data_IF_814779778049
#
_entry.id   IF_814779778049
#
_cell.length_a   1.000
_cell.length_b   1.000
_cell.length_c   1.000
_cell.angle_alpha   90.00
_cell.angle_beta   90.00
_cell.angle_gamma   90.00
#
_symmetry.space_group_name_H-M   'P 1'
#
loop_
_entity.id
_entity.type
_entity.pdbx_description
1 polymer ?
#
# COMPACT_ATOMS: atom_id res chain seq x y z
N UNK A 1 -2.54 -5.46 15.42
CA UNK A 1 -2.58 -4.92 14.57
C UNK A 1 -3.81 -3.31 15.15
N UNK A 2 -4.85 -3.70 15.70
CA UNK A 2 -5.71 -3.05 16.32
C UNK A 2 -4.74 -2.30 17.26
N UNK A 3 -4.48 -2.68 18.33
CA UNK A 3 -3.61 -1.77 19.34
C UNK A 3 -2.53 -0.87 18.81
N UNK A 4 -2.18 -1.52 17.84
CA UNK A 4 -0.86 -0.71 17.27
C UNK A 4 -1.71 0.80 16.85
N UNK A 5 -2.47 0.27 15.86
CA UNK A 5 -3.59 1.64 14.86
C UNK A 5 -4.01 2.29 15.80
N UNK A 6 -4.64 1.86 17.57
CA UNK A 6 -4.74 2.62 18.22
C UNK A 6 -3.90 3.51 18.74
N UNK A 7 -2.49 3.02 19.12
CA UNK A 7 -1.67 3.89 19.31
C UNK A 7 -1.38 4.75 18.65
N UNK A 8 -1.10 4.43 17.33
CA UNK A 8 -0.74 5.37 16.18
C UNK A 8 -1.39 6.42 16.08
N UNK A 9 -3.13 6.33 16.20
CA UNK A 9 -4.03 7.35 15.94
C UNK A 9 -4.08 8.12 16.96
N UNK A 10 -4.08 7.68 17.88
CA UNK A 10 -3.73 8.42 19.44
C UNK A 10 -2.70 9.89 19.29
N UNK A 11 -1.24 9.12 18.49
CA UNK A 11 -0.43 10.18 18.43
C UNK A 11 -0.80 11.42 17.37
N UNK A 12 -1.08 10.22 15.95
CA UNK A 12 -1.65 11.46 14.97
C UNK A 12 -3.17 12.21 15.06
N UNK A 13 -3.32 12.45 16.16
CA UNK A 13 -4.34 13.13 17.17
C UNK A 13 -3.53 14.67 17.77
N UNK A 14 -2.42 14.27 18.19
CA UNK A 14 -2.11 15.00 19.28
C UNK A 14 -1.07 16.20 18.31
N UNK A 15 -0.55 15.79 17.30
CA UNK A 15 0.42 16.69 16.00
C UNK A 15 -0.17 17.06 14.93
N UNK A 16 0.38 18.14 14.22
CA UNK A 16 -0.09 18.53 12.76
C UNK A 16 0.93 17.06 11.80
N UNK A 17 0.12 16.31 11.63
CA UNK A 17 0.77 14.78 10.52
C UNK A 17 -0.48 14.22 9.97
N UNK A 18 0.00 13.40 8.83
CA UNK A 18 -0.46 12.40 8.60
C UNK A 18 0.19 11.17 8.31
N UNK A 19 -0.75 9.77 8.27
CA UNK A 19 -0.01 8.54 7.74
C UNK A 19 -0.33 8.13 6.69
N UNK A 20 0.64 7.58 5.98
CA UNK A 20 0.24 6.85 4.40
C UNK A 20 0.28 5.55 4.45
N UNK A 21 -0.81 4.48 4.43
CA UNK A 21 -0.56 3.28 5.01
C UNK A 21 -0.53 2.61 3.54
N UNK A 22 0.20 1.14 3.03
CA UNK A 22 0.40 0.98 1.79
C UNK A 22 0.73 -0.33 1.89
N UNK A 23 -0.53 -1.28 1.49
CA UNK A 23 -0.23 -3.27 1.79
C UNK A 23 -0.87 -3.78 1.01
N UNK A 24 -0.71 -5.57 0.98
CA UNK A 24 -1.91 -6.40 0.35
C UNK A 24 -3.08 -6.07 0.73
N UNK A 25 -4.35 -5.73 -0.21
CA UNK A 25 -5.13 -6.17 -0.05
C UNK A 25 -5.71 -6.69 -0.65
N UNK A 26 -7.28 -7.21 -0.10
CA UNK A 26 -8.38 -7.84 -1.04
C UNK A 26 -9.85 -7.47 -0.32
N UNK A 27 -10.56 -7.30 -1.50
CA UNK A 27 -12.02 -6.39 -1.47
C UNK A 27 -12.68 -7.04 -0.39
N UNK A 28 -12.82 -8.60 -0.30
CA UNK A 28 -13.25 -9.36 0.53
C UNK A 28 -12.41 -10.17 1.04
N UNK A 29 -12.37 -9.83 2.44
CA UNK A 29 -11.63 -10.59 3.41
C UNK A 29 -12.29 -12.39 4.02
N UNK A 30 -12.63 -13.23 3.04
CA UNK A 30 -13.21 -14.39 3.57
C UNK A 30 -12.25 -15.42 3.22
N UNK A 31 -12.07 -16.34 4.07
CA UNK A 31 -10.99 -17.82 3.88
C UNK A 31 -9.96 -17.24 4.76
N UNK A 32 -8.94 -18.25 4.34
CA UNK A 32 -7.32 -18.01 5.03
C UNK A 32 -6.49 -17.38 4.11
N UNK A 33 -6.28 -15.95 4.45
CA UNK A 33 -5.31 -15.23 3.82
C UNK A 33 -4.00 -15.26 4.57
N UNK A 34 -3.93 -15.75 5.27
CA UNK A 34 -2.57 -16.31 6.03
C UNK A 34 -1.61 -16.80 4.99
N UNK A 35 -0.39 -16.65 4.47
CA UNK A 35 0.88 -17.61 3.41
C UNK A 35 1.89 -17.45 4.72
N UNK A 36 2.64 -18.69 4.39
CA UNK A 36 4.17 -18.35 4.34
C UNK A 36 4.74 -18.71 2.80
N UNK A 37 6.14 -18.05 3.34
CA UNK A 37 6.90 -17.96 1.62
C UNK A 37 8.25 -18.18 2.30
N UNK A 38 9.11 -19.04 1.17
CA UNK A 38 10.19 -19.35 1.50
C UNK A 38 11.00 -19.58 0.61
N UNK A 39 11.95 -18.95 0.11
CA UNK A 39 12.84 -18.63 -1.42
C UNK A 39 11.53 -18.75 -2.54
N UNK A 40 10.99 -17.64 -2.17
CA UNK A 40 9.88 -17.01 -3.39
C UNK A 40 8.75 -17.91 -3.50
N UNK A 41 8.94 -19.37 -2.61
CA UNK A 41 7.64 -20.35 -2.52
C UNK A 41 6.90 -20.27 -1.78
N UNK A 42 5.44 -20.43 -2.20
CA UNK A 42 4.34 -20.53 -0.86
C UNK A 42 4.71 -21.83 -0.65
N UNK A 43 4.37 -22.09 1.11
CA UNK A 43 4.68 -23.03 1.70
C UNK A 43 3.43 -23.26 2.73
N UNK A 44 3.55 -24.11 3.31
CA UNK A 44 2.35 -24.03 4.44
C UNK A 44 3.00 -23.38 5.98
N UNK A 45 2.46 -22.86 6.75
CA UNK A 45 2.31 -21.76 7.69
C UNK A 45 3.46 -22.69 8.86
N UNK A 46 2.84 -23.97 8.47
CA UNK A 46 3.58 -25.07 9.93
C UNK A 46 4.19 -25.87 9.69
N UNK A 47 4.89 -25.58 8.64
CA UNK A 47 5.79 -26.44 7.96
C UNK A 47 7.59 -25.74 8.44
N UNK A 48 7.74 -24.57 8.43
CA UNK A 48 8.77 -24.11 9.36
C UNK A 48 8.64 -22.72 9.59
N UNK A 49 8.09 -22.97 11.02
CA UNK A 49 8.02 -22.36 12.24
C UNK A 49 9.10 -21.61 12.24
N UNK A 50 9.24 -19.76 12.40
CA UNK A 50 10.37 -19.23 12.69
C UNK A 50 11.66 -19.18 11.00
N UNK A 51 11.01 -19.91 10.32
CA UNK A 51 12.50 -20.03 9.17
C UNK A 51 11.37 -19.67 8.34
N UNK A 52 10.39 -19.13 7.64
CA UNK A 52 9.75 -18.58 6.53
C UNK A 52 9.09 -17.42 7.12
N UNK A 53 8.99 -16.21 5.72
CA UNK A 53 7.93 -15.08 5.87
C UNK A 53 6.70 -15.23 6.02
N UNK A 54 6.17 -15.01 7.35
CA UNK A 54 4.53 -14.67 7.27
C UNK A 54 3.99 -13.66 6.63
N UNK A 55 2.43 -13.46 5.66
CA UNK A 55 2.13 -12.59 5.34
C UNK A 55 0.32 -12.97 5.59
N UNK A 56 -0.36 -12.01 5.58
CA UNK A 56 -1.74 -11.68 5.79
C UNK A 56 -2.13 -10.54 5.03
N UNK A 57 -3.42 -10.47 4.45
CA UNK A 57 -3.81 -9.41 3.66
C UNK A 57 -4.07 -8.41 4.87
N UNK A 58 -4.27 -7.14 5.06
CA UNK A 58 -4.92 -5.80 5.64
C UNK A 58 -6.11 -5.79 5.37
N UNK A 59 -6.69 -5.66 6.49
CA UNK A 59 -8.12 -4.55 6.14
C UNK A 59 -8.42 -4.06 6.24
N UNK A 60 -8.47 -3.16 5.11
CA UNK A 60 -8.90 -1.75 5.43
C UNK A 60 -9.92 -0.73 5.75
N UNK A 61 -10.84 -1.39 5.13
CA UNK A 61 -12.19 -1.05 5.99
C UNK A 61 -12.01 -0.95 7.51
N UNK A 62 -11.02 -2.31 8.22
CA UNK A 62 -11.35 -1.51 10.17
C UNK A 62 -10.21 -0.72 10.28
N UNK A 63 -9.29 -0.08 9.65
CA UNK A 63 -8.32 0.87 9.68
C UNK A 63 -9.12 2.06 9.23
N UNK A 64 -9.98 2.43 8.64
CA UNK A 64 -10.94 3.14 8.61
C UNK A 64 -11.86 3.61 9.44
N UNK A 65 -12.56 2.03 9.72
CA UNK A 65 -13.41 2.36 11.17
C UNK A 65 -12.80 2.88 12.38
N UNK A 66 -11.35 1.95 13.11
CA UNK A 66 -10.78 2.85 13.78
C UNK A 66 -10.12 4.18 13.64
N UNK A 67 -9.95 4.67 12.33
CA UNK A 67 -9.18 6.33 11.96
C UNK A 67 -10.56 7.22 12.90
N UNK A 68 -12.01 6.64 12.44
CA UNK A 68 -12.79 7.63 12.71
C UNK A 68 -13.30 7.41 14.12
N UNK A 69 -13.05 6.35 15.08
CA UNK A 69 -12.98 6.35 16.28
C UNK A 69 -12.66 7.44 17.03
N UNK A 70 -10.99 8.23 16.28
CA UNK A 70 -10.21 8.66 16.61
C UNK A 70 -10.71 10.40 16.22
N UNK A 71 -11.48 10.72 15.67
CA UNK A 71 -11.82 11.69 14.86
C UNK A 71 -10.76 12.45 13.93
N UNK A 72 -10.30 11.22 12.83
CA UNK A 72 -9.20 11.26 11.94
C UNK A 72 -9.69 11.32 10.74
N UNK A 73 -9.83 12.05 9.58
CA UNK A 73 -9.73 12.16 8.29
C UNK A 73 -8.82 10.83 7.29
N UNK A 74 -9.43 10.10 6.74
CA UNK A 74 -9.12 9.07 6.05
C UNK A 74 -9.67 8.97 4.76
N UNK A 75 -8.63 9.37 3.65
CA UNK A 75 -8.68 9.27 2.40
C UNK A 75 -8.36 7.86 1.52
N UNK A 76 -9.27 7.27 0.93
CA UNK A 76 -9.06 5.77 0.22
C UNK A 76 -10.05 4.99 1.01
N UNK A 77 -9.47 3.75 0.76
CA UNK A 77 -8.42 3.13 -0.09
C UNK A 77 -8.67 3.03 -1.60
N UNK A 78 -7.18 3.53 -2.22
CA UNK A 78 -7.31 3.49 -3.43
C UNK A 78 -6.43 2.14 -3.93
N UNK A 79 -6.43 1.90 -5.32
CA UNK A 79 -5.19 0.67 -5.77
C UNK A 79 -4.26 1.66 -5.93
N UNK A 80 -2.89 1.10 -5.57
CA UNK A 80 -1.72 1.64 -6.34
C UNK A 80 -1.58 1.96 -7.40
N UNK A 81 -1.89 1.28 -8.52
CA UNK A 81 -2.25 2.12 -9.91
C UNK A 81 -2.91 3.55 -9.66
N UNK A 82 -4.06 3.73 -9.09
CA UNK A 82 -4.57 5.13 -9.51
C UNK A 82 -3.72 5.71 -8.72
N UNK A 83 -3.69 5.78 -7.23
CA UNK A 83 -2.55 6.46 -6.87
C UNK A 83 -1.17 6.80 -7.47
N UNK A 84 -0.44 5.65 -7.98
CA UNK A 84 0.65 6.46 -8.39
C UNK A 84 0.45 6.91 -10.18
N UNK A 85 -0.68 6.96 -10.73
CA UNK A 85 -0.99 7.77 -11.98
C UNK A 85 -1.18 8.81 -11.58
N UNK A 86 -2.06 9.22 -10.55
CA UNK A 86 -2.26 10.59 -9.81
C UNK A 86 -0.98 11.35 -9.69
N UNK A 87 -0.66 10.86 -8.73
CA UNK A 87 1.05 11.27 -8.59
C UNK A 87 2.00 11.40 -9.75
N UNK A 88 1.63 11.18 -10.69
CA UNK A 88 2.26 11.78 -11.84
C UNK A 88 3.50 10.66 -12.24
N UNK A 89 3.35 9.43 -11.98
CA UNK A 89 4.80 8.24 -12.36
C UNK A 89 4.90 7.99 -13.69
N UNK A 90 3.40 8.33 -14.53
CA UNK A 90 3.91 8.21 -16.47
C UNK A 90 4.86 9.18 -16.26
N UNK A 91 4.43 10.75 -16.35
CA UNK A 91 5.57 11.68 -16.28
C UNK A 91 6.96 11.57 -16.08
N UNK A 92 7.40 11.39 -14.73
CA UNK A 92 8.11 11.28 -13.96
C UNK A 92 9.03 10.00 -14.79
N UNK A 93 8.63 9.01 -15.26
CA UNK A 93 9.20 7.31 -16.41
C UNK A 93 9.67 8.03 -17.80
N UNK A 94 8.67 9.16 -18.25
CA UNK A 94 9.21 9.78 -19.69
C UNK A 94 10.00 10.87 -19.41
N UNK A 95 10.12 11.50 -18.19
CA UNK A 95 11.53 11.95 -17.98
C UNK A 95 12.65 11.67 -17.54
N UNK A 96 13.01 10.73 -17.03
CA UNK A 96 13.99 9.63 -16.70
C UNK A 96 13.73 8.83 -18.18
N UNK A 97 13.36 8.42 -18.93
CA UNK A 97 13.45 7.85 -20.12
C UNK A 97 14.60 8.39 -21.26
N UNK A 98 14.47 10.06 -20.96
CA UNK A 98 14.96 10.70 -21.87
C UNK A 98 16.38 10.65 -22.08
N UNK A 99 17.33 10.96 -20.85
CA UNK A 99 18.43 10.78 -20.53
C UNK A 99 18.98 9.37 -20.38
N UNK A 100 18.09 8.30 -20.55
CA UNK A 100 18.76 6.89 -20.14
C UNK A 100 19.11 6.04 -21.24
N UNK A 101 20.42 5.38 -21.07
CA UNK A 101 20.56 4.39 -22.03
C UNK A 101 19.65 3.14 -22.60
N UNK A 102 19.54 2.41 -23.50
CA UNK A 102 19.16 1.33 -23.43
C UNK A 102 18.50 0.04 -22.44
N UNK A 103 20.03 -0.26 -21.81
CA UNK A 103 19.49 -0.93 -20.55
C UNK A 103 18.49 -0.47 -19.61
N UNK A 104 19.15 0.82 -19.16
CA UNK A 104 18.07 1.97 -18.11
C UNK A 104 16.94 2.17 -18.80
N UNK A 105 16.40 2.17 -20.24
CA UNK A 105 15.06 2.35 -20.54
C UNK A 105 14.82 0.93 -20.13
N UNK A 106 15.20 0.01 -20.78
CA UNK A 106 13.98 -1.02 -20.26
C UNK A 106 14.00 -1.62 -18.92
N UNK A 107 14.86 -1.39 -18.23
CA UNK A 107 14.95 -1.44 -16.52
C UNK A 107 13.54 -0.51 -15.68
N UNK A 108 13.53 0.99 -16.57
CA UNK A 108 12.24 1.83 -16.08
C UNK A 108 11.23 1.23 -16.56
N UNK A 109 11.01 0.78 -17.82
CA UNK A 109 9.73 -0.07 -18.37
C UNK A 109 9.52 -0.99 -17.44
N UNK A 110 9.86 -1.96 -17.31
CA UNK A 110 9.37 -3.08 -16.60
C UNK A 110 9.43 -2.87 -14.88
N UNK A 111 10.48 -2.01 -14.41
CA UNK A 111 9.65 -1.35 -12.97
C UNK A 111 8.06 -0.50 -12.85
N UNK A 112 7.85 0.02 -14.08
CA UNK A 112 6.73 0.95 -14.03
C UNK A 112 6.11 -0.06 -14.38
N UNK A 113 5.82 -0.99 -15.05
CA UNK A 113 4.51 -2.24 -15.74
C UNK A 113 4.40 -2.97 -14.30
N UNK A 114 5.62 -3.25 -13.14
CA UNK A 114 5.64 -3.67 -12.23
C UNK A 114 4.23 -3.03 -11.17
N UNK A 115 4.89 -1.95 -10.74
CA UNK A 115 4.36 -0.78 -9.85
C UNK A 115 2.47 -1.12 -10.48
N UNK A 116 2.73 -0.85 -11.94
CA UNK A 116 0.87 -0.34 -12.17
C UNK A 116 0.72 -1.05 -13.07
N UNK A 117 0.71 -2.38 -13.22
CA UNK A 117 0.24 -3.56 -14.14
C UNK A 117 -1.18 -3.93 -13.06
N UNK A 118 -2.02 -4.20 -13.70
CA UNK A 118 -3.58 -4.89 -12.69
C UNK A 118 -3.35 -5.82 -12.35
N UNK A 119 -2.41 -6.62 -13.38
CA UNK A 119 -2.23 -8.45 -12.97
C UNK A 119 -1.11 -8.56 -11.88
N UNK A 120 -0.29 -7.22 -11.63
CA UNK A 120 0.85 -7.01 -11.41
C UNK A 120 0.54 -6.36 -9.62
N UNK A 121 1.68 -5.60 -9.02
CA UNK A 121 1.57 -4.95 -7.64
C UNK A 121 0.35 -3.31 -8.29
N UNK A 122 -0.24 -3.81 -8.69
CA UNK A 122 -0.96 -1.85 -9.43
C UNK A 122 -2.05 -2.02 -8.66
N UNK A 123 -2.93 -3.34 -8.73
CA UNK A 123 -4.39 -3.86 -7.68
C UNK A 123 -4.14 -4.46 -7.04
N UNK A 124 -2.85 -5.02 -6.14
CA UNK A 124 -2.49 -6.10 -5.25
C UNK A 124 -2.22 -5.30 -3.80
N UNK A 125 -1.90 -4.09 -3.82
CA UNK A 125 -1.68 -2.59 -3.27
C UNK A 125 -3.02 -2.00 -3.12
N UNK A 126 -3.02 -1.72 -1.99
CA UNK A 126 -3.94 -0.72 -1.79
C UNK A 126 -3.29 0.31 -1.01
N UNK A 127 -3.59 1.37 -0.87
CA UNK A 127 -3.24 2.95 -0.57
C UNK A 127 -4.50 3.84 0.57
N UNK A 128 -4.03 4.32 1.67
CA UNK A 128 -4.85 4.66 2.24
C UNK A 128 -3.73 5.81 2.97
N UNK A 129 -4.76 7.32 3.22
CA UNK A 129 -4.43 7.95 3.75
C UNK A 129 -4.99 8.63 5.04
N UNK A 130 -4.21 9.04 6.34
CA UNK A 130 -4.66 8.96 7.70
C UNK A 130 -4.06 10.29 8.25
N UNK A 131 -5.11 11.48 8.27
CA UNK A 131 -4.70 12.82 8.85
C UNK A 131 -5.29 13.33 10.27
N UNK A 132 -4.97 14.05 10.79
CA UNK A 132 -5.78 15.21 11.92
C UNK A 132 -6.37 16.11 11.31
N UNK A 133 -5.60 16.74 10.09
CA UNK A 133 -6.63 18.18 9.43
C UNK A 133 -6.94 17.36 7.97
N UNK A 134 -7.98 18.11 7.88
CA UNK A 134 -8.42 18.15 6.37
C UNK A 134 -7.08 19.01 5.27
N UNK A 135 -6.35 17.66 4.95
CA UNK A 135 -5.90 18.17 3.67
C UNK A 135 -6.59 18.07 2.25
N UNK A 136 -6.75 20.19 1.68
CA UNK A 136 -7.41 19.84 0.74
C UNK A 136 -6.08 19.48 -0.57
N UNK A 137 -7.15 19.32 -1.84
CA UNK A 137 -6.70 18.42 -2.84
C UNK A 137 -5.10 17.43 -2.95
N UNK A 138 -5.58 16.39 -1.73
CA UNK A 138 -4.55 15.07 -1.26
C UNK A 138 -4.25 14.77 -2.27
N UNK A 139 -2.76 15.21 -3.17
CA UNK A 139 -2.50 14.31 -4.45
C UNK A 139 -2.37 13.05 -4.24
N UNK A 140 -3.24 12.05 -5.15
CA UNK A 140 -2.94 10.22 -5.27
C UNK A 140 -3.83 10.13 -4.55
N UNK A 141 -5.20 10.80 -4.00
CA UNK A 141 -6.35 10.22 -3.93
C UNK A 141 -7.51 10.97 -4.36
#
# INVERSE_FOLDING_TARGET
MIIFLESLFKKLKKIKSACLIIDYAKKKIFGNSLKSIKKQKIINPFDMIGKSDISTHVNFNLIKKISKKFNLICNGPINQRNFLIKLGILLRAQILMKNADSRQKKMLENGLDFLINKNKMGKIFNVISISNKKINDLIGF
#
